data_IF_631022877285
#
_entry.id   IF_631022877285
#
_cell.length_a   1.000
_cell.length_b   1.000
_cell.length_c   1.000
_cell.angle_alpha   90.00
_cell.angle_beta   90.00
_cell.angle_gamma   90.00
#
_symmetry.space_group_name_H-M   'P 1'
#
loop_
_entity.id
_entity.type
_entity.pdbx_description
1 polymer ?
#
# COMPACT_ATOMS: atom_id res chain seq x y z
N UNK A 1 32.79 13.10 6.60
CA UNK A 1 33.19 11.72 6.56
C UNK A 1 32.17 10.47 6.98
N UNK A 2 32.15 10.77 7.85
CA UNK A 2 31.74 9.30 9.10
C UNK A 2 29.98 9.60 9.25
N UNK A 3 29.86 11.27 8.80
CA UNK A 3 27.75 11.00 9.20
C UNK A 3 27.44 10.80 7.63
N UNK A 4 28.58 10.65 6.70
CA UNK A 4 28.19 10.57 5.16
C UNK A 4 28.22 9.27 4.62
N UNK A 5 28.75 8.20 5.38
CA UNK A 5 29.29 6.69 5.43
C UNK A 5 27.79 6.55 6.03
N UNK A 6 27.72 7.03 7.16
CA UNK A 6 26.50 6.75 7.99
C UNK A 6 25.07 6.78 7.42
N UNK A 7 25.51 7.89 6.33
CA UNK A 7 24.22 8.07 5.93
C UNK A 7 23.84 7.12 4.22
N UNK A 8 24.89 6.40 3.38
CA UNK A 8 24.94 5.93 2.68
C UNK A 8 24.53 4.42 3.59
N UNK A 9 25.17 3.75 4.67
CA UNK A 9 24.46 2.80 5.60
C UNK A 9 23.12 2.73 5.53
N UNK A 10 21.81 4.23 5.80
CA UNK A 10 20.83 3.69 5.65
C UNK A 10 19.97 3.47 4.59
N UNK A 11 20.63 3.43 3.63
CA UNK A 11 20.53 3.37 1.98
C UNK A 11 19.67 1.84 1.70
N UNK A 12 18.40 1.16 1.82
CA UNK A 12 17.83 0.21 2.55
C UNK A 12 18.13 -0.74 1.17
N UNK A 13 18.38 -0.18 -0.05
CA UNK A 13 19.08 -1.11 -1.26
C UNK A 13 20.27 -0.60 -1.78
N UNK A 14 21.48 -1.65 -1.41
CA UNK A 14 22.76 -0.94 -2.23
C UNK A 14 22.88 -0.62 -3.44
N UNK A 15 22.25 -1.37 -4.65
CA UNK A 15 22.12 -1.40 -5.51
C UNK A 15 21.77 -0.32 -6.45
N UNK A 16 20.86 1.20 -5.60
CA UNK A 16 20.33 1.88 -5.91
C UNK A 16 20.42 3.12 -5.22
N UNK A 17 20.77 4.19 -5.68
CA UNK A 17 21.41 5.59 -5.15
C UNK A 17 20.30 6.59 -4.58
N UNK A 18 20.04 6.66 -3.32
CA UNK A 18 19.27 7.36 -2.54
C UNK A 18 19.23 8.81 -3.00
N UNK A 19 18.73 9.44 -4.19
CA UNK A 19 18.77 10.53 -4.12
C UNK A 19 18.15 11.42 -3.52
N UNK A 20 16.94 11.46 -2.93
CA UNK A 20 16.04 12.29 -2.44
C UNK A 20 16.79 12.85 -0.91
N UNK A 21 17.81 13.12 -0.83
CA UNK A 21 18.43 13.28 0.56
C UNK A 21 17.65 14.50 1.27
N UNK A 22 17.24 15.49 1.23
CA UNK A 22 16.32 15.97 2.08
C UNK A 22 14.97 16.05 1.86
N UNK A 23 14.30 16.37 3.10
CA UNK A 23 12.71 15.77 2.98
C UNK A 23 12.28 17.41 2.61
N UNK A 24 11.56 17.41 1.63
CA UNK A 24 10.65 18.35 0.50
C UNK A 24 9.51 18.84 1.57
N UNK A 25 8.94 19.67 1.18
CA UNK A 25 7.94 20.30 1.44
C UNK A 25 6.39 19.67 0.91
N UNK A 26 6.68 18.85 -0.14
CA UNK A 26 5.70 18.15 -0.48
C UNK A 26 5.85 16.95 0.05
N UNK A 27 6.68 16.27 0.38
CA UNK A 27 7.03 15.18 1.30
C UNK A 27 6.47 14.77 2.48
N UNK A 28 6.62 16.48 3.19
CA UNK A 28 5.94 16.22 4.68
C UNK A 28 4.79 16.87 4.43
N UNK A 29 4.34 17.69 3.53
CA UNK A 29 2.74 17.78 3.33
C UNK A 29 2.34 16.03 3.28
N UNK A 30 2.81 15.51 2.28
CA UNK A 30 2.26 14.09 2.19
C UNK A 30 2.27 13.48 3.19
N UNK A 31 3.14 13.27 4.13
CA UNK A 31 3.44 12.56 5.43
C UNK A 31 2.30 12.89 6.77
N UNK A 32 1.84 14.15 6.24
CA UNK A 32 0.74 14.67 7.12
C UNK A 32 -0.53 14.09 6.78
N UNK A 33 -1.03 14.36 5.28
CA UNK A 33 -1.83 13.52 4.47
C UNK A 33 -1.87 12.10 5.22
N UNK A 34 -0.53 11.64 4.97
CA UNK A 34 -1.21 9.61 5.06
C UNK A 34 -1.14 9.60 6.41
N UNK A 35 -0.70 10.34 7.68
CA UNK A 35 -0.97 10.32 9.10
C UNK A 35 -2.38 10.88 9.33
N UNK A 36 -3.19 11.62 8.88
CA UNK A 36 -4.49 12.38 8.63
C UNK A 36 -5.52 10.68 8.83
N UNK A 37 -4.31 10.31 7.29
CA UNK A 37 -5.69 8.85 6.83
C UNK A 37 -5.31 7.57 7.46
N UNK A 38 -4.66 7.24 7.73
CA UNK A 38 -4.34 6.47 9.34
C UNK A 38 -4.84 7.20 10.44
N UNK A 39 -5.18 7.94 10.86
CA UNK A 39 -5.94 8.62 12.08
C UNK A 39 -7.27 8.49 11.74
N UNK A 40 -7.95 8.93 10.35
CA UNK A 40 -9.11 8.42 10.19
C UNK A 40 -9.52 6.65 10.27
N UNK A 41 -8.90 5.92 9.75
CA UNK A 41 -9.18 4.36 9.73
C UNK A 41 -9.35 4.29 11.33
N UNK A 42 -8.37 5.05 12.16
CA UNK A 42 -8.43 4.33 13.35
C UNK A 42 -9.37 4.89 14.26
N UNK A 43 -9.74 6.33 13.96
CA UNK A 43 -10.45 7.37 14.68
C UNK A 43 -12.40 6.87 13.82
N UNK A 44 -12.68 6.22 13.28
CA UNK A 44 -13.99 5.96 12.52
C UNK A 44 -14.82 5.45 13.74
N UNK A 45 -14.49 4.95 14.69
CA UNK A 45 -15.50 3.72 15.43
C UNK A 45 -16.02 5.28 16.77
N UNK A 46 -17.73 4.90 16.47
CA UNK A 46 -17.85 5.78 17.70
C UNK A 46 -17.70 5.41 19.05
N UNK A 47 -17.59 6.78 20.05
CA UNK A 47 -17.36 7.15 21.28
C UNK A 47 -17.39 5.66 21.61
N UNK A 48 -16.95 4.74 22.19
CA UNK A 48 -17.21 4.11 23.64
C UNK A 48 -18.03 4.73 24.88
N UNK A 49 -19.41 3.76 25.58
CA UNK A 49 -19.87 4.82 26.56
C UNK A 49 -19.99 3.41 27.91
N UNK A 50 -20.10 2.32 27.50
CA UNK A 50 -20.41 1.90 28.32
C UNK A 50 -18.96 0.74 28.48
N UNK A 51 -18.58 -0.09 29.34
CA UNK A 51 -17.52 -1.30 29.88
C UNK A 51 -17.76 -2.01 28.34
N UNK A 52 -18.87 -2.36 27.86
CA UNK A 52 -18.96 -3.65 27.20
C UNK A 52 -18.71 -3.17 25.76
N UNK A 53 -19.24 -1.66 25.37
CA UNK A 53 -18.70 -0.59 24.13
C UNK A 53 -17.68 -1.11 24.11
N UNK A 54 -16.59 -0.72 25.15
CA UNK A 54 -15.41 -0.53 25.42
C UNK A 54 -14.55 -1.94 25.06
N UNK A 55 -14.62 -2.82 25.71
CA UNK A 55 -14.29 -3.82 25.06
C UNK A 55 -14.67 -4.92 24.14
N UNK A 56 -15.86 -4.34 23.24
CA UNK A 56 -15.80 -4.70 21.89
C UNK A 56 -15.18 -3.70 21.05
N UNK A 57 -14.68 -2.55 21.28
CA UNK A 57 -14.34 -1.45 20.81
C UNK A 57 -12.69 -1.78 20.52
N UNK A 58 -12.11 -2.36 21.62
CA UNK A 58 -10.50 -3.48 21.71
C UNK A 58 -10.40 -4.03 20.49
N UNK A 59 -11.45 -5.11 20.95
CA UNK A 59 -11.76 -5.86 19.92
C UNK A 59 -11.44 -5.69 18.25
N UNK A 60 -11.93 -4.36 18.06
CA UNK A 60 -11.50 -3.93 16.71
C UNK A 60 -9.84 -3.46 16.54
N UNK A 61 -8.70 -3.64 17.07
CA UNK A 61 -7.68 -3.98 16.81
C UNK A 61 -7.06 -4.55 15.81
N UNK A 62 -7.84 -5.80 15.55
CA UNK A 62 -7.04 -6.64 14.22
C UNK A 62 -7.39 -5.96 13.04
N UNK A 63 -9.04 -5.43 13.19
CA UNK A 63 -9.42 -5.48 11.89
C UNK A 63 -8.58 -3.67 11.26
N UNK A 64 -8.97 -2.78 12.46
CA UNK A 64 -7.79 -1.76 12.34
C UNK A 64 -6.60 -2.58 12.19
N UNK A 65 -5.86 -2.58 12.55
CA UNK A 65 -4.55 -3.01 12.19
C UNK A 65 -3.97 -3.44 10.73
N UNK A 66 -5.02 -4.52 9.92
CA UNK A 66 -5.37 -4.52 8.92
C UNK A 66 -5.25 -4.14 7.92
N UNK A 67 -5.80 -2.95 8.16
CA UNK A 67 -6.36 -1.76 7.18
C UNK A 67 -5.12 -0.69 7.22
N UNK A 68 -4.52 -0.77 8.62
CA UNK A 68 -3.55 0.00 8.97
C UNK A 68 -2.15 -0.18 7.93
N UNK A 69 -2.27 -1.52 8.06
CA UNK A 69 -1.31 -2.27 7.24
C UNK A 69 -1.50 -2.27 5.84
N UNK A 70 -2.33 -2.33 5.50
CA UNK A 70 -2.51 -1.59 3.47
C UNK A 70 -1.92 -0.28 3.31
N UNK A 71 -2.86 1.03 4.40
CA UNK A 71 -2.18 2.16 4.04
C UNK A 71 -0.96 2.40 4.30
N UNK A 72 -0.41 1.87 5.11
CA UNK A 72 0.92 1.87 5.38
C UNK A 72 1.80 1.73 4.36
N UNK A 73 1.93 0.27 3.74
CA UNK A 73 2.41 0.03 1.98
C UNK A 73 2.42 0.88 0.89
N UNK A 74 1.01 1.71 1.02
CA UNK A 74 1.25 2.70 0.16
C UNK A 74 1.60 3.53 0.42
N UNK A 75 1.91 4.01 1.92
CA UNK A 75 2.76 5.44 2.44
C UNK A 75 4.36 4.37 2.21
N UNK A 76 4.69 3.78 2.56
CA UNK A 76 6.11 2.83 2.27
C UNK A 76 6.47 2.69 0.49
N UNK A 77 5.46 2.52 -0.61
CA UNK A 77 5.99 3.15 -1.82
C UNK A 77 5.96 3.88 -2.32
N UNK A 78 5.10 5.19 -1.85
CA UNK A 78 5.12 6.61 -1.90
C UNK A 78 6.80 7.03 -1.06
N UNK A 79 6.98 7.00 0.04
CA UNK A 79 8.49 6.95 0.62
C UNK A 79 9.39 6.58 -0.34
N UNK A 80 9.52 5.40 -0.64
CA UNK A 80 10.47 4.33 -1.50
C UNK A 80 10.66 5.38 -2.50
N UNK A 81 9.30 5.78 -3.96
CA UNK A 81 9.79 6.67 -4.60
C UNK A 81 10.34 8.11 -4.51
N UNK A 82 10.28 8.86 -3.26
CA UNK A 82 10.46 9.91 -3.16
C UNK A 82 12.06 9.66 -2.88
N UNK A 83 12.51 8.93 -2.04
CA UNK A 83 14.00 8.82 -1.28
C UNK A 83 14.78 8.19 -2.93
N UNK A 84 14.09 7.65 -3.44
CA UNK A 84 14.69 7.00 -4.61
C UNK A 84 15.09 7.82 -5.67
N UNK A 85 14.33 8.57 -6.04
CA UNK A 85 14.50 9.71 -7.53
C UNK A 85 14.76 11.38 -7.19
N UNK A 86 14.03 11.87 -5.71
CA UNK A 86 14.41 13.12 -5.23
C UNK A 86 13.53 14.04 -6.42
N UNK A 87 12.64 13.09 -7.27
CA UNK A 87 12.03 14.80 -8.17
C UNK A 87 10.61 15.38 -7.69
N UNK A 88 10.94 16.48 -8.04
CA UNK A 88 9.68 17.55 -7.39
C UNK A 88 9.05 18.19 -8.47
N UNK A 89 9.26 17.61 -9.65
CA UNK A 89 9.09 18.36 -10.70
C UNK A 89 7.19 19.14 -11.20
N UNK A 90 6.73 19.84 -11.90
CA UNK A 90 5.17 20.14 -11.83
C UNK A 90 4.48 18.72 -12.27
N UNK A 91 4.71 18.08 -12.69
CA UNK A 91 4.02 17.07 -13.17
C UNK A 91 4.16 15.63 -11.93
N UNK A 92 5.25 15.72 -11.42
CA UNK A 92 5.11 14.67 -9.93
C UNK A 92 4.58 15.67 -8.87
N UNK A 93 4.01 17.08 -8.51
CA UNK A 93 3.81 17.46 -7.71
C UNK A 93 1.89 17.33 -8.06
N UNK A 94 1.30 17.24 -9.42
CA UNK A 94 0.15 17.12 -9.70
C UNK A 94 -0.47 15.84 -9.69
N UNK A 95 1.00 14.46 -9.96
CA UNK A 95 0.59 13.33 -9.29
C UNK A 95 0.51 12.52 -8.06
N UNK A 96 1.11 13.73 -7.04
CA UNK A 96 1.00 13.51 -5.67
C UNK A 96 -0.24 14.37 -5.20
N UNK A 97 -0.71 15.23 -5.50
CA UNK A 97 -1.89 16.14 -5.23
C UNK A 97 -2.88 14.76 -5.15
N UNK A 98 -3.04 14.38 -6.53
CA UNK A 98 -4.03 13.36 -7.04
C UNK A 98 -3.93 11.60 -5.97
N UNK A 99 -2.55 11.26 -6.20
CA UNK A 99 -2.21 10.31 -5.49
C UNK A 99 -3.29 10.33 -3.33
N UNK A 100 -2.80 11.80 -2.96
CA UNK A 100 -2.88 12.49 -1.81
C UNK A 100 -4.61 12.39 -1.75
N UNK A 101 -5.43 12.52 -2.60
CA UNK A 101 -6.52 12.76 -2.34
C UNK A 101 -7.11 11.19 -3.07
N UNK A 102 -6.92 10.38 -3.64
CA UNK A 102 -7.33 9.23 -3.22
C UNK A 102 -6.75 8.50 -2.21
N UNK A 103 -5.69 8.66 -1.35
CA UNK A 103 -5.45 7.75 -0.17
C UNK A 103 -6.31 8.36 0.83
N UNK A 104 -6.93 9.56 0.92
CA UNK A 104 -8.08 10.29 2.34
C UNK A 104 -9.24 9.37 1.61
N UNK A 105 -9.80 8.81 0.30
CA UNK A 105 -11.10 8.52 -0.12
C UNK A 105 -10.57 6.78 0.08
N UNK A 106 -9.86 6.42 0.13
CA UNK A 106 -9.85 5.39 0.26
C UNK A 106 -9.53 4.61 2.25
N UNK A 107 -9.15 5.44 2.82
CA UNK A 107 -8.99 5.04 4.25
C UNK A 107 -10.99 4.75 5.05
N UNK A 108 -11.83 5.06 4.67
CA UNK A 108 -13.12 4.91 5.04
C UNK A 108 -13.35 3.51 4.13
N UNK A 109 -13.91 3.40 3.40
CA UNK A 109 -13.75 1.93 2.42
C UNK A 109 -13.04 0.98 3.41
N UNK A 110 -11.44 1.16 3.38
CA UNK A 110 -10.40 0.09 3.69
C UNK A 110 -11.50 -0.23 5.31
N UNK A 111 -11.47 0.24 5.94
CA UNK A 111 -11.32 0.45 7.07
C UNK A 111 -12.88 -0.43 7.29
N UNK A 112 -14.08 -0.03 6.99
CA UNK A 112 -15.64 -1.03 6.86
C UNK A 112 -15.56 -2.38 5.67
N UNK A 113 -14.35 -1.96 5.00
CA UNK A 113 -14.14 -3.63 4.70
C UNK A 113 -13.34 -4.97 5.59
N UNK A 114 -12.93 -4.40 6.50
CA UNK A 114 -12.00 -5.09 7.30
C UNK A 114 -12.81 -5.43 8.73
N UNK A 115 -13.36 -4.37 9.03
CA UNK A 115 -14.72 -4.80 9.93
C UNK A 115 -15.84 -5.40 9.46
N UNK A 116 -16.44 -5.55 8.32
CA UNK A 116 -17.02 -6.09 7.47
C UNK A 116 -16.28 -8.01 8.09
N UNK A 117 -15.32 -7.96 7.08
CA UNK A 117 -14.83 -9.00 7.74
C UNK A 117 -14.53 -9.39 8.85
N UNK A 118 -13.97 -8.92 9.76
CA UNK A 118 -13.91 -9.20 11.15
C UNK A 118 -15.19 -10.00 12.08
N UNK A 119 -16.36 -8.91 11.75
CA UNK A 119 -17.58 -8.81 12.11
C UNK A 119 -18.17 -10.54 11.73
N UNK A 120 -18.20 -10.59 9.94
CA UNK A 120 -18.12 -12.19 9.68
C UNK A 120 -17.74 -12.81 10.14
N UNK A 121 -16.44 -12.97 10.54
CA UNK A 121 -15.55 -14.43 11.37
C UNK A 121 -16.08 -14.53 12.73
N UNK A 122 -16.48 -13.19 12.83
CA UNK A 122 -17.01 -12.85 14.85
C UNK A 122 -18.47 -13.59 14.99
N UNK A 123 -19.06 -13.45 13.79
CA UNK A 123 -20.11 -14.18 13.83
C UNK A 123 -20.24 -15.57 13.47
N UNK A 124 -19.27 -16.18 13.25
CA UNK A 124 -19.20 -17.61 12.76
C UNK A 124 -18.90 -18.25 13.94
N UNK A 125 -18.26 -17.62 14.55
CA UNK A 125 -18.03 -18.15 15.79
C UNK A 125 -18.48 -17.78 16.94
N UNK A 126 -18.91 -17.01 17.07
CA UNK A 126 -19.75 -16.66 18.79
C UNK A 126 -21.59 -16.83 18.10
N UNK A 127 -22.09 -16.59 17.09
CA UNK A 127 -23.57 -16.81 16.43
C UNK A 127 -23.96 -15.71 16.84
N UNK A 128 -23.31 -14.70 16.67
CA UNK A 128 -23.65 -13.32 17.27
C UNK A 128 -23.51 -12.19 15.60
N UNK A 129 -24.50 -11.68 14.69
CA UNK A 129 -24.69 -11.12 13.57
C UNK A 129 -24.41 -9.70 13.89
N UNK A 130 -25.16 -9.04 14.98
CA UNK A 130 -25.52 -7.50 15.22
C UNK A 130 -24.98 -6.77 14.57
N UNK A 131 -23.71 -6.67 14.46
CA UNK A 131 -22.77 -5.69 13.80
C UNK A 131 -22.80 -5.74 12.13
N UNK A 132 -22.88 -7.15 11.77
CA UNK A 132 -23.22 -7.09 10.07
C UNK A 132 -24.51 -6.69 9.65
N UNK A 133 -25.50 -7.40 10.32
CA UNK A 133 -27.30 -6.28 10.36
C UNK A 133 -26.98 -4.78 10.71
N UNK A 134 -26.48 -3.88 11.75
CA UNK A 134 -26.85 -2.48 11.93
C UNK A 134 -25.73 -2.23 10.63
N UNK A 135 -24.72 -2.37 10.29
CA UNK A 135 -23.65 -2.31 8.98
C UNK A 135 -24.58 -2.47 7.74
N UNK A 136 -25.75 -2.67 7.92
CA UNK A 136 -26.79 -3.49 6.40
C UNK A 136 -25.78 -4.21 5.49
N UNK A 137 -24.47 -5.25 5.86
CA UNK A 137 -23.57 -6.07 5.23
C UNK A 137 -24.51 -7.35 5.25
N UNK A 138 -25.10 -7.32 3.73
CA UNK A 138 -25.68 -8.90 2.97
C UNK A 138 -23.99 -8.87 1.81
N UNK A 139 -23.91 -10.33 1.32
CA UNK A 139 -22.90 -10.46 0.61
C UNK A 139 -23.04 -10.31 -0.69
N UNK A 140 -24.49 -9.45 -1.13
CA UNK A 140 -24.24 -8.47 -2.20
C UNK A 140 -23.68 -6.98 -2.11
N UNK A 141 -24.01 -6.03 -0.77
CA UNK A 141 -23.60 -5.28 -0.51
C UNK A 141 -22.30 -5.24 0.27
N UNK A 142 -21.87 -6.07 0.37
CA UNK A 142 -20.16 -6.48 0.97
C UNK A 142 -19.29 -6.24 -0.23
N UNK A 143 -20.26 -7.08 -1.58
CA UNK A 143 -19.56 -7.38 -3.06
C UNK A 143 -18.69 -5.61 -3.28
N UNK A 144 -20.29 -4.56 -3.48
CA UNK A 144 -20.12 -3.89 -3.91
C UNK A 144 -19.08 -2.94 -2.81
N UNK A 145 -18.86 -2.89 -1.77
CA UNK A 145 -17.73 -2.02 -1.17
C UNK A 145 -16.68 -2.82 -1.80
N UNK A 146 -16.21 -3.85 -1.83
CA UNK A 146 -14.86 -4.46 -2.24
C UNK A 146 -14.73 -3.70 -3.61
N UNK A 147 -15.75 -3.42 -4.52
CA UNK A 147 -15.65 -3.09 -5.81
C UNK A 147 -14.98 -1.75 -5.77
N UNK A 148 -15.59 -0.70 -4.59
CA UNK A 148 -15.12 0.78 -4.60
C UNK A 148 -14.07 0.99 -4.07
N UNK A 149 -13.66 -0.23 -2.86
CA UNK A 149 -12.13 -0.14 -2.39
C UNK A 149 -11.17 -0.82 -3.70
N UNK A 150 -11.00 -1.44 -4.52
CA UNK A 150 -10.41 -2.05 -5.68
C UNK A 150 -9.83 -1.14 -6.81
N UNK A 151 -11.65 -0.46 -6.74
CA UNK A 151 -11.09 1.01 -7.78
C UNK A 151 -10.48 2.03 -7.15
N UNK A 152 -10.35 2.57 -5.91
CA UNK A 152 -9.42 3.12 -5.23
C UNK A 152 -8.26 2.92 -5.18
N UNK A 153 -7.97 1.79 -4.98
CA UNK A 153 -6.39 1.31 -4.74
C UNK A 153 -5.68 0.99 -5.95
N UNK A 154 -6.85 0.29 -6.83
CA UNK A 154 -6.18 0.63 -8.09
C UNK A 154 -5.93 2.09 -8.75
N UNK A 155 -6.45 2.84 -8.32
CA UNK A 155 -6.64 4.42 -9.18
C UNK A 155 -4.59 4.93 -8.21
N UNK A 156 -4.78 4.88 -6.71
CA UNK A 156 -3.35 4.67 -6.30
C UNK A 156 -2.38 3.86 -6.87
N UNK A 157 -2.73 2.90 -6.91
CA UNK A 157 -1.26 2.49 -7.63
C UNK A 157 -1.13 3.00 -9.14
N UNK A 158 -2.03 2.91 -9.78
CA UNK A 158 -1.72 3.91 -11.10
C UNK A 158 -0.96 5.05 -11.74
N UNK A 159 -1.29 5.72 -10.09
CA UNK A 159 -0.66 7.46 -9.74
C UNK A 159 0.63 6.93 -9.48
N UNK A 160 0.93 5.92 -8.52
CA UNK A 160 2.55 5.84 -8.07
C UNK A 160 2.98 4.85 -9.34
N UNK A 161 2.42 4.67 -10.26
CA UNK A 161 2.89 3.59 -11.52
C UNK A 161 3.28 4.75 -12.29
N UNK A 162 2.20 5.88 -12.51
CA UNK A 162 2.69 6.90 -13.40
C UNK A 162 4.12 7.85 -12.65
N UNK A 163 4.23 8.18 -11.55
CA UNK A 163 5.06 8.89 -10.90
C UNK A 163 6.67 7.99 -11.50
N UNK A 164 6.51 6.60 -11.29
CA UNK A 164 7.95 5.59 -11.64
C UNK A 164 8.22 5.93 -13.34
N UNK A 165 6.89 5.97 -13.80
CA UNK A 165 6.78 6.14 -15.38
C UNK A 165 8.13 7.23 -15.88
N UNK A 166 7.23 8.67 -15.03
CA UNK A 166 7.59 9.83 -15.25
C UNK A 166 9.12 10.07 -14.57
N UNK A 167 9.66 9.48 -13.68
CA UNK A 167 10.88 8.97 -13.63
C UNK A 167 11.60 8.79 -14.18
N UNK A 168 11.33 7.95 -14.69
CA UNK A 168 12.00 6.55 -15.76
C UNK A 168 12.17 7.60 -17.68
N UNK A 169 10.87 8.59 -17.47
CA UNK A 169 11.59 9.55 -18.68
C UNK A 169 12.37 10.25 -18.57
N UNK A 170 12.32 10.63 -17.17
CA UNK A 170 13.94 11.71 -16.47
C UNK A 170 15.30 10.85 -16.37
N UNK A 171 15.18 9.86 -16.69
CA UNK A 171 15.97 8.77 -16.57
C UNK A 171 17.92 9.20 -16.67
N UNK A 172 17.68 9.95 -17.57
CA UNK A 172 19.28 10.81 -18.01
C UNK A 172 19.44 12.07 -17.44
N UNK A 173 18.54 12.37 -17.23
CA UNK A 173 18.36 13.80 -15.85
C UNK A 173 18.95 13.09 -14.75
N UNK A 174 18.00 12.13 -14.23
CA UNK A 174 18.45 11.56 -13.22
C UNK A 174 19.83 10.94 -12.63
N UNK A 175 20.48 10.78 -13.80
CA UNK A 175 22.07 9.61 -14.01
C UNK A 175 21.43 7.96 -13.91
N UNK A 176 20.41 7.55 -14.17
CA UNK A 176 20.33 6.21 -13.51
C UNK A 176 21.01 5.35 -14.21
N UNK A 177 21.58 4.22 -13.70
CA UNK A 177 22.48 3.53 -14.10
C UNK A 177 21.62 2.66 -14.53
N UNK A 178 22.07 1.45 -15.46
CA UNK A 178 21.35 0.36 -16.62
C UNK A 178 20.86 -0.41 -15.01
N UNK A 179 21.58 -0.93 -14.25
CA UNK A 179 20.31 -1.72 -12.82
C UNK A 179 19.33 -0.64 -12.50
N UNK A 180 19.43 0.64 -12.40
CA UNK A 180 18.44 1.31 -11.57
C UNK A 180 17.03 1.67 -12.52
N UNK A 181 17.40 1.72 -13.88
CA UNK A 181 16.59 1.70 -14.88
C UNK A 181 15.82 0.25 -14.66
N UNK A 182 16.42 -0.66 -14.69
CA UNK A 182 15.76 -1.96 -15.37
C UNK A 182 15.29 -2.24 -13.98
N UNK A 183 15.19 -2.02 -12.40
CA UNK A 183 14.93 -1.96 -11.00
C UNK A 183 13.25 -1.11 -11.23
N UNK A 184 13.22 0.02 -12.00
CA UNK A 184 12.22 1.18 -11.94
C UNK A 184 11.54 0.35 -12.71
N UNK A 185 11.55 -0.25 -13.85
CA UNK A 185 10.69 -1.04 -15.06
C UNK A 185 10.31 -1.90 -13.92
N UNK A 186 11.12 -2.56 -13.47
CA UNK A 186 9.99 -3.73 -12.21
C UNK A 186 9.23 -3.18 -11.96
N UNK A 187 9.66 -2.45 -10.58
CA UNK A 187 8.51 -1.15 -10.11
C UNK A 187 6.95 -1.44 -10.57
N UNK A 188 7.43 -0.60 -12.35
CA UNK A 188 6.28 -0.10 -12.95
C UNK A 188 5.22 -1.77 -12.91
N UNK A 189 5.86 -2.57 -13.79
CA UNK A 189 5.44 -3.44 -14.08
C UNK A 189 4.86 -4.40 -12.91
N UNK A 190 5.54 -4.38 -11.60
CA UNK A 190 4.74 -4.57 -10.20
C UNK A 190 3.56 -3.96 -9.83
N UNK A 191 3.24 -2.43 -10.08
CA UNK A 191 2.32 -2.12 -10.16
C UNK A 191 1.58 -1.98 -10.67
N UNK A 192 1.81 -2.22 -11.92
CA UNK A 192 0.52 -2.88 -13.07
C UNK A 192 -0.25 -3.88 -12.92
N UNK A 193 0.83 -4.83 -12.29
CA UNK A 193 0.07 -6.28 -11.86
C UNK A 193 -0.62 -6.46 -10.77
N UNK A 194 -0.41 -5.30 -9.60
CA UNK A 194 -1.60 -5.26 -8.82
C UNK A 194 -2.93 -4.10 -8.85
N UNK A 195 -2.48 -3.40 -9.77
CA UNK A 195 -3.81 -2.99 -10.36
C UNK A 195 -4.89 -3.94 -11.17
N UNK A 196 -4.42 -4.50 -11.98
CA UNK A 196 -4.73 -5.90 -12.72
C UNK A 196 -5.44 -6.62 -12.06
N UNK A 197 -4.55 -7.23 -10.71
CA UNK A 197 -5.35 -7.99 -9.69
C UNK A 197 -6.72 -7.33 -8.72
N UNK A 198 -6.33 -6.19 -8.57
CA UNK A 198 -7.02 -5.24 -7.80
C UNK A 198 -8.46 -5.09 -9.13
N UNK A 199 -8.46 -4.64 -10.34
CA UNK A 199 -9.82 -4.45 -11.23
C UNK A 199 -10.40 -5.84 -11.21
N UNK A 200 -9.66 -7.21 -11.63
CA UNK A 200 -10.01 -8.39 -11.57
C UNK A 200 -10.87 -8.56 -9.93
N UNK A 201 -10.36 -8.43 -9.19
CA UNK A 201 -11.09 -8.53 -7.15
C UNK A 201 -12.36 -7.45 -7.61
N UNK A 202 -12.08 -6.53 -8.04
CA UNK A 202 -13.37 -5.75 -8.14
C UNK A 202 -14.75 -6.52 -9.22
N UNK A 203 -14.25 -6.64 -10.13
CA UNK A 203 -14.73 -7.12 -10.88
C UNK A 203 -15.34 -8.81 -10.59
N UNK A 204 -14.97 -9.73 -9.87
CA UNK A 204 -15.24 -10.70 -9.44
C UNK A 204 -15.88 -10.40 -8.22
N UNK A 205 -16.28 -9.07 -6.98
CA UNK A 205 -17.10 -8.87 -6.04
C UNK A 205 -18.26 -8.60 -6.63
N UNK A 206 -18.17 -8.03 -8.04
CA UNK A 206 -19.71 -6.56 -8.17
C UNK A 206 -20.14 -7.79 -9.05
N UNK A 207 -19.81 -8.84 -10.18
CA UNK A 207 -20.33 -9.33 -10.95
C UNK A 207 -20.85 -10.82 -10.55
N UNK A 208 -20.70 -11.55 -9.35
CA UNK A 208 -19.98 -12.89 -9.59
C UNK A 208 -20.97 -13.30 -8.20
N UNK A 209 -20.94 -14.77 -7.71
CA UNK A 209 -21.65 -14.65 -6.11
C UNK A 209 -20.57 -14.38 -4.94
N UNK A 210 -18.86 -14.50 -5.51
CA UNK A 210 -18.33 -14.67 -4.60
C UNK A 210 -18.18 -13.31 -3.74
N UNK A 211 -18.82 -12.14 -4.14
CA UNK A 211 -18.91 -11.11 -3.55
C UNK A 211 -18.06 -10.54 -2.49
N UNK A 212 -18.03 -10.29 -1.48
CA UNK A 212 -16.29 -10.25 -0.93
C UNK A 212 -15.37 -10.42 -0.80
N UNK A 213 -15.51 -12.09 -0.69
CA UNK A 213 -14.89 -12.54 -1.07
C UNK A 213 -13.76 -13.13 -1.94
N UNK A 214 -13.96 -12.30 -3.03
CA UNK A 214 -13.41 -12.01 -4.10
C UNK A 214 -12.27 -11.46 -3.61
N UNK A 215 -11.66 -10.62 -2.44
CA UNK A 215 -10.71 -9.92 -1.86
C UNK A 215 -9.66 -10.86 -1.10
N UNK A 216 -9.85 -12.21 -1.32
CA UNK A 216 -8.67 -13.38 -1.17
C UNK A 216 -7.70 -13.21 -2.06
N UNK A 217 -8.18 -12.43 -3.39
CA UNK A 217 -7.26 -12.54 -4.40
C UNK A 217 -6.42 -11.80 -4.45
N UNK A 218 -6.77 -10.49 -3.53
CA UNK A 218 -5.54 -9.69 -2.92
C UNK A 218 -4.51 -10.00 -2.45
N UNK A 219 -4.49 -11.38 -1.43
CA UNK A 219 -3.98 -11.85 -0.96
C UNK A 219 -2.72 -12.84 -1.60
N UNK A 220 -2.63 -12.48 -2.92
CA UNK A 220 -1.35 -13.17 -4.03
C UNK A 220 -0.77 -11.65 -3.93
N UNK A 221 -1.11 -10.70 -3.80
CA UNK A 221 0.08 -9.95 -3.90
C UNK A 221 1.28 -9.45 -2.61
N UNK A 222 1.28 -9.92 -1.29
CA UNK A 222 2.11 -10.06 -0.24
C UNK A 222 3.26 -10.77 -1.42
N UNK A 223 3.00 -12.48 -1.43
CA UNK A 223 3.61 -13.43 -1.94
C UNK A 223 4.48 -12.61 -3.30
N UNK A 224 3.99 -12.07 -4.07
CA UNK A 224 4.04 -11.44 -5.35
C UNK A 224 5.36 -10.29 -5.23
N UNK A 225 5.51 -9.72 -3.91
CA UNK A 225 6.73 -8.76 -3.90
C UNK A 225 7.70 -9.73 -2.96
N UNK A 226 7.48 -10.69 -2.34
CA UNK A 226 8.74 -11.60 -2.07
C UNK A 226 9.33 -12.16 -3.34
N UNK A 227 8.54 -12.56 -3.92
CA UNK A 227 9.01 -13.61 -5.16
C UNK A 227 9.97 -12.72 -6.35
N UNK A 228 9.33 -11.48 -6.62
CA UNK A 228 10.10 -10.51 -7.14
C UNK A 228 11.15 -9.71 -6.66
N UNK A 229 11.34 -9.89 -5.15
CA UNK A 229 12.17 -9.54 -4.35
C UNK A 229 13.62 -10.74 -4.52
N UNK A 230 12.91 -11.89 -4.36
CA UNK A 230 13.95 -13.59 -4.42
C UNK A 230 14.63 -13.22 -5.67
N UNK A 231 12.99 -13.46 -6.87
CA UNK A 231 14.15 -13.68 -8.47
C UNK A 231 15.12 -12.28 -8.77
N UNK A 232 14.82 -10.61 -8.38
CA UNK A 232 15.86 -9.57 -8.75
C UNK A 232 17.78 -10.22 -7.52
N UNK A 233 17.52 -10.74 -6.78
CA UNK A 233 19.05 -11.34 -6.31
C UNK A 233 19.59 -11.84 -7.03
N UNK A 234 20.86 -11.27 -7.35
CA UNK A 234 21.42 -12.06 -8.64
C UNK A 234 22.23 -13.19 -7.96
N UNK A 235 22.54 -14.26 -8.43
CA UNK A 235 23.00 -15.54 -8.21
C UNK A 235 24.35 -15.05 -8.09
N UNK A 236 25.21 -14.36 -8.31
CA UNK A 236 26.80 -13.94 -8.25
C UNK A 236 27.33 -13.92 -7.10
N UNK A 237 26.81 -14.41 -5.59
CA UNK A 237 27.96 -13.76 -4.15
C UNK A 237 28.65 -15.01 -3.50
N UNK A 238 28.08 -16.24 -4.12
CA UNK A 238 28.55 -17.37 -3.12
C UNK A 238 30.11 -17.78 -3.72
N UNK A 239 30.63 -17.19 -5.38
CA UNK A 239 31.60 -17.70 -5.45
C UNK A 239 33.32 -17.57 -4.85
N UNK A 240 33.04 -16.20 -4.35
CA UNK A 240 33.96 -15.04 -4.89
C UNK A 240 34.64 -15.29 -3.01
N UNK A 241 34.41 -15.96 -1.86
CA UNK A 241 35.01 -15.87 -0.68
C UNK A 241 35.84 -17.09 -0.51
N UNK A 242 36.07 -18.33 -1.67
CA UNK A 242 36.13 -19.60 -1.15
C UNK A 242 37.31 -19.73 -1.67
N UNK A 243 38.08 -18.72 -2.01
CA UNK A 243 39.45 -19.42 -2.67
C UNK A 243 41.02 -18.46 -2.21
N UNK A 244 40.76 -17.96 -1.04
CA UNK A 244 41.43 -17.13 0.18
C UNK A 244 41.54 -17.34 1.14
N UNK A 245 41.59 -18.94 1.71
CA UNK A 245 42.46 -19.32 3.01
C UNK A 245 43.14 -20.16 2.33
#
# INVERSE_FOLDING_TARGET
MLRDLASRQMDHDPRFTWRGDAVTRIENLSDIVFALALGMLVSSAERPTTFDDLSGHLLTIIPVAAGFAVLFSVWNAHFTYFRRYGVADGMIIFLNCVLLLFVLFVAYPLRFIFDGLFGYVYGMITQEWDYLQDARLTFRTSGIVMGYFTVGYALIYGVISLMYAHALSKAEMLELTAVEKMMTRQSIIMFIAIILISLTTGALAVFTSLGAFAGCLMGVLGPMGYVVKFLARPKDVSEGAADNA
#
